data_IF_382175846146
#
_entry.id   IF_382175846146
#
_cell.length_a   1.000
_cell.length_b   1.000
_cell.length_c   1.000
_cell.angle_alpha   90.00
_cell.angle_beta   90.00
_cell.angle_gamma   90.00
#
_symmetry.space_group_name_H-M   'P 1'
#
loop_
_entity.id
_entity.type
_entity.pdbx_description
1 polymer ?
#
# COMPACT_ATOMS: atom_id res chain seq x y z
N UNK A 1 -7.89 -1.43 -12.56
CA UNK A 1 -7.05 -0.56 -11.83
C UNK A 1 -6.30 0.80 -12.51
N UNK A 2 -6.21 1.66 -11.64
CA UNK A 2 -5.58 3.21 -11.97
C UNK A 2 -4.44 2.44 -12.44
N UNK A 3 -3.37 2.97 -13.27
CA UNK A 3 -2.14 2.95 -13.64
C UNK A 3 -1.30 3.95 -13.24
N UNK A 4 -0.16 3.27 -12.45
CA UNK A 4 0.98 4.06 -11.57
C UNK A 4 0.56 5.78 -11.84
N UNK A 5 0.02 6.53 -10.87
CA UNK A 5 0.47 7.92 -10.34
C UNK A 5 1.88 8.40 -9.75
N UNK A 6 2.51 9.21 -10.09
CA UNK A 6 3.18 9.71 -9.01
C UNK A 6 2.71 10.39 -7.67
N UNK A 7 3.10 10.58 -6.49
CA UNK A 7 2.94 10.58 -5.33
C UNK A 7 2.18 11.92 -5.55
N UNK A 8 2.58 12.86 -5.69
CA UNK A 8 2.25 14.33 -5.89
C UNK A 8 1.52 14.51 -7.16
N UNK A 9 0.72 14.23 -8.37
CA UNK A 9 0.61 14.25 -9.56
C UNK A 9 -0.64 13.59 -10.16
N UNK A 10 -1.55 13.18 -8.73
CA UNK A 10 -3.12 12.68 -8.53
C UNK A 10 -3.90 13.62 -8.98
N UNK A 11 -4.70 13.32 -10.20
CA UNK A 11 -6.07 14.11 -10.34
C UNK A 11 -6.99 14.10 -9.12
N UNK A 12 -8.04 14.80 -9.05
CA UNK A 12 -8.70 14.76 -7.84
C UNK A 12 -10.20 13.54 -8.05
N UNK A 13 -10.03 12.96 -9.10
CA UNK A 13 -11.02 11.76 -8.66
C UNK A 13 -10.44 10.23 -8.76
N UNK A 14 -8.53 10.36 -8.92
CA UNK A 14 -7.83 9.53 -8.50
C UNK A 14 -7.65 8.30 -9.91
N UNK A 15 -8.15 9.40 -11.01
CA UNK A 15 -8.31 8.35 -12.03
C UNK A 15 -7.23 8.50 -13.30
N UNK A 16 -6.34 9.36 -13.76
CA UNK A 16 -5.57 10.38 -13.97
C UNK A 16 -4.20 10.78 -13.22
N UNK A 17 -3.23 10.93 -13.89
CA UNK A 17 -2.01 11.73 -13.44
C UNK A 17 -2.24 13.28 -13.63
N UNK A 18 -2.32 14.13 -12.70
CA UNK A 18 -2.60 15.51 -13.13
C UNK A 18 -1.61 16.06 -13.42
N UNK A 19 -1.33 17.54 -14.10
CA UNK A 19 -0.55 18.64 -14.37
C UNK A 19 0.41 19.28 -13.76
N UNK A 20 -0.02 19.07 -12.32
CA UNK A 20 1.19 19.79 -11.05
C UNK A 20 0.49 18.91 -9.61
N UNK A 21 1.31 19.19 -8.97
CA UNK A 21 0.95 18.24 -7.46
C UNK A 21 -0.25 18.44 -6.84
N UNK A 22 -0.91 17.91 -6.91
CA UNK A 22 -1.86 18.25 -6.20
C UNK A 22 -2.94 16.78 -5.29
N UNK A 23 -2.97 17.08 -3.77
CA UNK A 23 -3.79 15.90 -3.08
C UNK A 23 -4.83 15.11 -3.64
N UNK A 24 -4.77 14.21 -3.68
CA UNK A 24 -5.96 13.22 -3.91
C UNK A 24 -6.96 13.74 -2.74
N UNK A 25 -8.25 14.18 -3.06
CA UNK A 25 -9.38 13.95 -2.64
C UNK A 25 -10.48 13.78 -3.38
N UNK A 26 -11.03 12.44 -2.66
CA UNK A 26 -12.22 12.10 -3.40
C UNK A 26 -12.30 10.33 -2.93
N UNK A 27 -13.43 9.73 -3.46
CA UNK A 27 -13.87 8.63 -3.66
C UNK A 27 -13.59 7.90 -4.58
N UNK A 28 -13.05 6.34 -3.89
CA UNK A 28 -13.22 5.35 -5.20
C UNK A 28 -14.11 4.62 -5.00
N UNK A 29 -15.27 4.72 -6.12
CA UNK A 29 -16.32 4.40 -5.90
C UNK A 29 -16.84 2.92 -6.59
N UNK A 30 -15.50 1.63 -6.94
CA UNK A 30 -16.00 0.44 -7.13
C UNK A 30 -15.05 -0.09 -6.41
N UNK A 31 -14.99 -1.49 -6.76
CA UNK A 31 -14.19 -2.28 -5.74
C UNK A 31 -13.06 -2.16 -6.58
N UNK A 32 -12.73 -2.23 -8.26
CA UNK A 32 -11.29 -2.20 -8.84
C UNK A 32 -10.41 -0.77 -8.76
N UNK A 33 -10.93 0.09 -8.66
CA UNK A 33 -10.85 1.73 -8.44
C UNK A 33 -9.56 1.76 -7.14
N UNK A 34 -8.32 1.66 -8.03
CA UNK A 34 -7.24 1.84 -7.16
C UNK A 34 -6.14 3.10 -7.46
N UNK A 35 -5.51 3.87 -6.66
CA UNK A 35 -4.54 4.71 -6.51
C UNK A 35 -3.39 4.37 -6.33
N UNK A 36 -2.48 4.18 -7.62
CA UNK A 36 -1.64 3.78 -7.39
C UNK A 36 0.23 5.06 -6.79
N UNK A 37 0.68 5.05 -5.90
CA UNK A 37 1.44 5.73 -5.89
C UNK A 37 3.09 5.63 -5.90
N UNK A 38 3.94 6.58 -6.81
CA UNK A 38 5.12 6.25 -7.24
C UNK A 38 5.68 7.53 -6.63
N UNK A 39 7.01 7.49 -7.17
CA UNK A 39 7.78 8.83 -6.73
C UNK A 39 7.53 9.60 -8.00
N UNK A 40 7.88 10.82 -7.63
CA UNK A 40 7.88 11.35 -9.08
C UNK A 40 8.97 11.62 -10.02
N UNK A 41 9.96 10.60 -9.74
CA UNK A 41 10.95 9.97 -10.81
C UNK A 41 10.31 9.83 -12.16
N UNK A 42 10.02 10.04 -12.91
CA UNK A 42 9.97 9.23 -14.33
C UNK A 42 10.84 7.97 -14.67
N UNK A 43 10.06 7.10 -15.03
CA UNK A 43 10.96 5.86 -15.88
C UNK A 43 11.51 6.59 -16.85
N UNK A 44 12.96 5.92 -17.10
CA UNK A 44 13.83 5.79 -18.22
C UNK A 44 14.14 4.58 -18.55
N UNK A 45 14.83 4.56 -19.61
CA UNK A 45 15.59 2.82 -20.04
C UNK A 45 15.84 2.14 -19.02
N UNK A 46 16.05 2.69 -17.73
CA UNK A 46 16.61 1.14 -16.85
C UNK A 46 15.08 0.97 -16.30
N UNK A 47 14.11 1.47 -16.44
CA UNK A 47 12.97 0.54 -16.49
C UNK A 47 12.48 -0.48 -17.37
N UNK A 48 12.99 -2.17 -16.89
CA UNK A 48 12.71 -2.78 -17.85
C UNK A 48 11.69 -3.09 -18.38
N UNK A 49 10.20 -2.78 -17.89
CA UNK A 49 9.37 -2.56 -18.96
C UNK A 49 8.28 -2.27 -18.32
N UNK A 50 7.20 -1.67 -19.02
CA UNK A 50 5.66 -1.25 -18.43
C UNK A 50 4.57 -1.21 -19.93
N UNK A 51 3.40 -1.47 -18.91
CA UNK A 51 2.66 -2.11 -20.11
C UNK A 51 1.76 -0.70 -21.08
N UNK A 52 1.65 -0.76 -22.25
CA UNK A 52 0.95 0.42 -22.79
C UNK A 52 -0.03 1.30 -21.98
N UNK A 53 0.03 2.76 -22.53
CA UNK A 53 -1.01 3.39 -21.68
C UNK A 53 -0.53 3.51 -20.32
N UNK A 54 0.35 3.02 -19.25
CA UNK A 54 0.19 2.88 -18.05
C UNK A 54 1.78 4.08 -18.00
N UNK A 55 0.88 4.83 -16.98
CA UNK A 55 2.32 6.04 -16.15
C UNK A 55 3.48 5.33 -15.76
N UNK A 56 4.59 5.45 -16.01
CA UNK A 56 5.67 4.32 -15.65
C UNK A 56 6.26 5.74 -14.49
N UNK A 57 6.74 5.69 -13.24
CA UNK A 57 7.73 6.27 -12.54
C UNK A 57 8.53 4.82 -11.67
N UNK A 58 9.36 5.24 -10.96
CA UNK A 58 10.24 4.53 -9.99
C UNK A 58 9.45 4.43 -8.47
N UNK A 59 9.64 3.39 -8.19
CA UNK A 59 9.29 3.26 -6.60
C UNK A 59 10.18 4.16 -5.80
N UNK A 60 10.53 3.37 -4.46
CA UNK A 60 11.23 3.50 -3.24
C UNK A 60 12.22 2.91 -2.95
N UNK A 61 13.61 2.95 -3.11
CA UNK A 61 14.61 1.99 -3.04
C UNK A 61 15.21 1.52 -1.71
N UNK A 62 15.99 0.89 -1.62
CA UNK A 62 16.83 0.63 -0.11
C UNK A 62 16.08 0.06 0.67
N UNK A 63 16.81 -0.53 1.40
CA UNK A 63 16.17 -1.89 2.73
C UNK A 63 15.63 -1.46 3.53
N UNK A 64 15.73 0.08 4.16
CA UNK A 64 15.03 1.23 5.11
C UNK A 64 14.48 2.34 4.57
N UNK A 65 13.01 2.28 5.15
CA UNK A 65 12.33 3.51 4.61
C UNK A 65 11.39 3.80 5.84
N UNK A 66 10.38 4.48 5.67
CA UNK A 66 9.06 4.90 6.43
C UNK A 66 8.14 5.31 5.61
N UNK A 67 7.35 4.92 5.66
CA UNK A 67 6.18 5.56 5.22
C UNK A 67 5.02 6.15 6.50
N UNK A 68 4.43 7.19 6.19
CA UNK A 68 3.84 7.60 6.89
C UNK A 68 1.93 8.39 5.96
N UNK A 69 1.09 8.32 6.77
CA UNK A 69 -0.27 8.06 5.87
C UNK A 69 -1.57 8.77 7.01
N UNK A 70 -2.07 9.62 6.40
CA UNK A 70 -3.66 9.96 7.35
C UNK A 70 -4.48 9.40 6.07
N UNK A 71 -5.51 8.73 6.70
CA UNK A 71 -7.06 7.87 6.06
C UNK A 71 -7.93 7.92 6.90
N UNK A 72 -9.09 8.01 6.02
CA UNK A 72 -10.07 7.36 6.10
C UNK A 72 -11.23 6.52 5.41
N UNK A 73 -11.68 5.66 5.74
CA UNK A 73 -12.10 4.59 5.16
C UNK A 73 -13.93 4.54 5.74
N UNK A 74 -14.20 5.40 5.41
CA UNK A 74 -15.94 5.40 5.36
C UNK A 74 -16.68 4.73 4.72
N UNK A 75 -17.68 4.07 5.39
CA UNK A 75 -18.85 3.52 4.31
C UNK A 75 -19.07 3.63 2.82
N UNK A 76 -19.20 3.09 1.78
CA UNK A 76 -19.68 3.47 0.76
C UNK A 76 -20.19 2.25 -0.06
N UNK A 77 -21.50 2.10 -0.69
CA UNK A 77 -22.11 1.44 -1.72
C UNK A 77 -21.59 0.92 -2.69
N UNK A 78 -20.16 0.74 -2.84
CA UNK A 78 -19.77 0.14 -4.16
C UNK A 78 -20.20 -0.91 -4.10
N UNK A 79 -20.40 -1.48 -5.65
CA UNK A 79 -20.88 -2.85 -5.77
C UNK A 79 -19.51 -3.17 -6.73
N UNK A 80 -18.54 -4.56 -5.99
CA UNK A 80 -17.93 -5.43 -7.07
C UNK A 80 -18.92 -5.48 -8.43
N UNK A 81 -17.68 -5.15 -9.60
CA UNK A 81 -18.06 -5.62 -10.85
C UNK A 81 -18.03 -7.24 -11.09
N UNK A 82 -17.11 -7.61 -10.87
CA UNK A 82 -16.78 -9.13 -11.34
C UNK A 82 -16.86 -9.82 -9.96
N UNK A 83 -17.16 -11.28 -10.16
CA UNK A 83 -17.09 -12.66 -9.86
C UNK A 83 -16.01 -12.41 -8.29
N UNK A 84 -16.45 -12.74 -7.26
CA UNK A 84 -15.76 -12.66 -5.64
C UNK A 84 -14.88 -11.63 -5.20
N UNK A 85 -15.20 -10.12 -6.10
CA UNK A 85 -14.81 -9.03 -5.42
C UNK A 85 -15.33 -8.22 -4.37
N UNK A 86 -15.06 -8.37 -3.47
CA UNK A 86 -15.14 -7.52 -1.88
C UNK A 86 -16.38 -5.91 -2.37
N UNK A 87 -17.27 -5.70 -1.65
CA UNK A 87 -18.00 -4.28 -1.90
C UNK A 87 -17.72 -4.26 -0.34
N UNK A 88 -17.67 -2.59 -0.63
CA UNK A 88 -17.29 -1.64 0.72
C UNK A 88 -16.16 -2.12 1.58
N UNK A 89 -14.82 -2.73 1.31
CA UNK A 89 -13.71 -3.29 1.74
C UNK A 89 -12.43 -2.55 1.01
N UNK A 90 -11.79 -1.35 1.97
CA UNK A 90 -10.93 -0.45 1.08
C UNK A 90 -9.93 -1.24 2.32
N UNK A 91 -8.64 -1.05 1.14
CA UNK A 91 -7.48 -1.31 1.48
C UNK A 91 -5.88 -0.40 1.02
N UNK A 92 -5.19 -0.32 2.00
CA UNK A 92 -3.57 0.66 1.78
C UNK A 92 -2.53 -0.85 2.10
N UNK A 93 -2.06 -0.47 0.95
CA UNK A 93 -1.18 -1.97 0.42
C UNK A 93 0.30 -1.36 -0.20
N UNK A 94 1.04 -2.54 -0.12
CA UNK A 94 2.57 -2.14 -1.22
C UNK A 94 2.73 -3.00 -1.65
N UNK A 95 3.10 -3.11 -3.04
CA UNK A 95 3.81 -3.62 -4.06
C UNK A 95 5.25 -3.23 -4.74
N UNK A 96 5.63 -4.30 -5.01
CA UNK A 96 7.11 -3.83 -5.58
C UNK A 96 6.83 -3.25 -6.93
N UNK A 97 7.57 -2.05 -7.41
CA UNK A 97 7.51 -1.05 -7.76
C UNK A 97 7.40 -1.59 -9.52
N UNK A 98 7.65 -3.03 -9.54
CA UNK A 98 7.71 -3.82 -11.02
C UNK A 98 6.28 -4.09 -11.44
N UNK A 99 5.20 -4.61 -9.93
CA UNK A 99 3.97 -4.71 -10.40
C UNK A 99 3.26 -4.63 -10.82
N UNK A 100 2.79 -3.02 -10.35
CA UNK A 100 2.14 -1.91 -10.91
C UNK A 100 2.42 -1.41 -12.33
N UNK A 101 3.76 -1.39 -12.66
CA UNK A 101 4.27 -0.99 -14.44
C UNK A 101 3.96 -2.49 -15.42
N UNK A 102 3.44 -3.42 -15.00
CA UNK A 102 3.68 -4.63 -16.08
C UNK A 102 1.75 -5.56 -15.66
N UNK A 103 1.49 -6.38 -14.62
CA UNK A 103 0.21 -6.53 -14.27
C UNK A 103 0.31 -7.06 -12.89
N UNK A 104 -0.43 -6.69 -12.26
CA UNK A 104 -0.62 -7.26 -10.37
C UNK A 104 0.37 -8.54 -10.39
N UNK A 105 -0.33 -9.65 -11.13
CA UNK A 105 -0.09 -11.15 -10.98
C UNK A 105 0.71 -12.05 -11.54
N UNK A 106 1.25 -10.85 -12.31
CA UNK A 106 2.43 -11.02 -13.45
C UNK A 106 1.24 -11.58 -15.06
N UNK A 107 2.16 -11.72 -15.86
CA UNK A 107 1.51 -12.36 -17.60
C UNK A 107 2.44 -13.30 -17.89
N UNK A 108 2.20 -14.20 -17.99
CA UNK A 108 3.17 -15.61 -18.26
C UNK A 108 3.26 -15.40 -19.69
N UNK A 109 2.14 -15.02 -20.22
CA UNK A 109 2.39 -14.41 -21.75
C UNK A 109 2.85 -13.63 -22.61
N UNK A 110 3.69 -12.48 -21.63
CA UNK A 110 4.50 -11.33 -22.01
C UNK A 110 5.83 -12.15 -21.06
N UNK A 111 6.39 -13.07 -20.39
CA UNK A 111 7.42 -13.43 -20.10
C UNK A 111 7.67 -12.39 -18.85
N UNK A 112 6.73 -12.03 -17.90
CA UNK A 112 6.97 -10.81 -17.42
C UNK A 112 7.07 -11.56 -16.03
N UNK A 113 8.55 -11.86 -15.06
CA UNK A 113 8.69 -12.48 -13.81
C UNK A 113 8.52 -11.87 -12.87
N UNK A 114 7.24 -11.10 -13.18
CA UNK A 114 7.06 -10.45 -11.30
C UNK A 114 5.17 -10.69 -10.92
N UNK A 115 5.18 -11.57 -10.40
CA UNK A 115 3.92 -11.68 -9.60
C UNK A 115 4.53 -11.96 -7.91
N UNK A 116 3.55 -10.89 -7.03
CA UNK A 116 4.10 -11.32 -5.83
C UNK A 116 3.82 -12.72 -5.15
N UNK A 117 2.58 -13.64 -6.11
CA UNK A 117 2.32 -14.82 -5.78
C UNK A 117 3.33 -16.15 -6.20
N UNK A 118 3.97 -15.76 -7.71
CA UNK A 118 4.34 -16.75 -8.48
C UNK A 118 5.98 -17.17 -8.26
N UNK A 119 6.45 -15.75 -8.35
CA UNK A 119 8.01 -15.46 -8.55
C UNK A 119 8.46 -14.19 -7.38
N UNK A 120 7.33 -14.01 -6.07
CA UNK A 120 7.86 -13.41 -4.85
C UNK A 120 8.28 -12.15 -5.13
N UNK A 121 8.24 -11.36 -5.98
CA UNK A 121 8.19 -9.89 -6.56
C UNK A 121 7.76 -9.33 -5.08
N UNK A 122 6.92 -9.99 -4.00
CA UNK A 122 6.39 -9.34 -3.15
C UNK A 122 4.80 -8.03 -2.39
N UNK A 123 4.29 -8.63 -1.78
CA UNK A 123 3.52 -7.36 -1.98
C UNK A 123 3.05 -7.22 0.01
N UNK A 124 2.67 -6.60 0.30
CA UNK A 124 2.41 -5.80 1.63
C UNK A 124 1.30 -5.50 1.88
N UNK A 125 0.22 -5.84 2.43
CA UNK A 125 -1.22 -5.36 2.43
C UNK A 125 -0.90 -4.89 3.46
N UNK A 126 -0.89 -3.36 3.58
CA UNK A 126 -0.47 -2.94 5.47
C UNK A 126 -1.79 -2.87 6.21
N UNK A 127 -3.03 -2.15 5.28
CA UNK A 127 -4.31 -2.28 5.88
C UNK A 127 -5.21 -3.07 5.24
N UNK A 128 -6.00 -3.52 5.61
CA UNK A 128 -6.87 -4.44 4.93
C UNK A 128 -7.74 -5.35 5.52
N UNK A 129 -9.06 -4.97 4.19
CA UNK A 129 -10.51 -5.00 4.94
C UNK A 129 -10.98 -6.51 4.30
N UNK A 130 -11.31 -7.82 5.24
CA UNK A 130 -11.14 -8.89 4.34
C UNK A 130 -12.69 -9.38 3.90
N UNK A 131 -13.23 -8.51 4.36
CA UNK A 131 -14.82 -9.37 3.95
C UNK A 131 -15.08 -7.45 3.73
N UNK A 132 -16.69 -7.62 2.78
CA UNK A 132 -17.73 -6.75 2.67
C UNK A 132 -18.31 -5.53 4.08
N UNK A 133 -18.09 -4.73 4.04
CA UNK A 133 -18.33 -3.55 5.29
C UNK A 133 -17.95 -4.38 6.46
N UNK A 134 -16.60 -4.60 6.53
CA UNK A 134 -15.38 -5.01 7.49
C UNK A 134 -15.28 -3.90 8.16
N UNK A 135 -15.22 -3.87 9.85
CA UNK A 135 -15.15 -3.34 10.87
C UNK A 135 -13.56 -3.32 11.26
N UNK A 136 -12.87 -3.93 10.75
CA UNK A 136 -11.32 -4.48 10.84
C UNK A 136 -10.57 -4.58 9.66
N UNK A 137 -9.42 -4.34 10.06
CA UNK A 137 -8.11 -4.95 9.25
C UNK A 137 -7.46 -5.39 9.39
N UNK A 138 -6.53 -5.97 8.98
CA UNK A 138 -5.31 -6.86 9.23
C UNK A 138 -4.02 -6.13 8.65
N UNK A 139 -2.77 -6.65 8.57
CA UNK A 139 -1.97 -6.75 7.47
C UNK A 139 -1.40 -8.13 7.43
N UNK A 140 -1.25 -7.99 6.43
CA UNK A 140 -0.71 -9.46 5.77
C UNK A 140 0.44 -9.22 4.56
N UNK A 141 1.64 -9.85 4.84
CA UNK A 141 2.28 -10.32 3.90
C UNK A 141 2.75 -11.57 2.94
N UNK A 142 2.68 -10.94 1.33
CA UNK A 142 2.61 -12.02 0.53
C UNK A 142 3.81 -12.14 -0.15
N UNK A 143 4.78 -13.27 -0.37
CA UNK A 143 6.21 -13.60 -0.91
C UNK A 143 6.49 -14.92 -1.19
N UNK A 144 7.25 -15.16 -2.55
CA UNK A 144 7.92 -16.72 -2.40
C UNK A 144 6.64 -17.32 -2.96
N UNK A 145 5.28 -16.74 -3.63
CA UNK A 145 4.11 -17.70 -3.63
C UNK A 145 3.19 -17.92 -2.30
N UNK A 146 3.60 -17.98 -1.49
CA UNK A 146 3.19 -18.09 -0.38
C UNK A 146 1.43 -16.69 -0.15
N UNK A 147 0.67 -17.73 -0.12
CA UNK A 147 -0.65 -17.15 0.46
C UNK A 147 -0.87 -16.97 1.23
N UNK A 148 -0.47 -17.31 2.62
CA UNK A 148 -0.34 -17.09 3.73
C UNK A 148 0.67 -15.95 4.35
N UNK A 149 0.02 -15.08 4.74
CA UNK A 149 0.61 -14.03 4.74
C UNK A 149 1.09 -14.05 6.93
N UNK A 150 2.00 -13.56 7.55
CA UNK A 150 2.37 -13.39 8.57
C UNK A 150 0.98 -12.89 9.33
N UNK A 151 1.08 -13.31 10.91
CA UNK A 151 -0.06 -13.10 11.86
C UNK A 151 0.17 -11.41 12.01
N UNK A 152 -0.76 -10.60 12.02
CA UNK A 152 -1.10 -9.13 12.55
C UNK A 152 -1.89 -9.25 13.82
N UNK A 153 -2.27 -8.25 14.39
CA UNK A 153 -3.36 -7.60 15.24
C UNK A 153 -4.54 -7.25 14.22
N UNK A 154 -5.28 -6.90 14.73
CA UNK A 154 -6.75 -6.08 14.08
C UNK A 154 -6.41 -4.83 14.28
N UNK A 155 -6.55 -3.97 13.17
CA UNK A 155 -7.05 -2.67 13.26
C UNK A 155 -8.58 -2.17 12.96
N UNK A 156 -9.06 -1.29 14.21
CA UNK A 156 -10.28 -0.61 13.74
C UNK A 156 -10.18 0.29 12.22
N UNK A 157 -11.06 -0.21 11.76
CA UNK A 157 -11.63 0.89 10.24
C UNK A 157 -11.78 2.09 11.06
N UNK A 158 -11.25 2.83 10.29
CA UNK A 158 -11.39 4.64 10.43
C UNK A 158 -12.80 5.31 9.71
N UNK A 159 -13.80 4.84 10.54
CA UNK A 159 -15.24 5.46 10.08
C UNK A 159 -15.19 7.21 10.99
N UNK A 160 -15.26 7.94 10.03
CA UNK A 160 -16.35 9.28 10.42
C UNK A 160 -15.07 9.85 11.49
N UNK A 161 -13.36 9.23 10.81
CA UNK A 161 -12.94 10.04 11.63
C UNK A 161 -11.06 9.70 10.24
N UNK A 162 -10.37 10.26 11.22
CA UNK A 162 -8.98 10.29 9.75
C UNK A 162 -8.10 9.66 10.85
N UNK A 163 -7.20 8.02 10.41
CA UNK A 163 -6.21 7.66 11.87
C UNK A 163 -5.32 7.90 10.61
N UNK A 164 -3.59 8.22 11.48
CA UNK A 164 -2.56 8.30 11.15
C UNK A 164 -2.02 6.89 11.56
N UNK A 165 -1.46 6.40 10.06
CA UNK A 165 -0.81 5.45 10.29
C UNK A 165 0.77 5.16 9.54
N UNK A 166 1.98 4.29 10.08
CA UNK A 166 2.85 4.54 9.89
C UNK A 166 3.36 3.00 9.06
N UNK A 167 4.34 2.44 8.20
CA UNK A 167 4.33 1.78 7.82
C UNK A 167 6.22 1.39 7.50
N UNK A 168 7.00 0.95 8.57
CA UNK A 168 8.61 1.04 8.25
C UNK A 168 8.96 -0.12 8.42
N UNK A 169 9.96 -0.04 7.17
CA UNK A 169 10.94 -1.30 6.48
C UNK A 169 12.27 -0.76 7.56
N UNK A 170 12.49 -1.55 8.08
CA UNK A 170 13.90 -1.66 8.88
C UNK A 170 14.58 -3.04 9.26
N UNK A 171 14.84 -3.46 7.57
CA UNK A 171 15.97 -4.94 8.01
C UNK A 171 16.21 -5.30 9.14
N UNK A 172 15.81 -6.68 9.54
CA UNK A 172 15.00 -7.82 8.97
C UNK A 172 13.28 -7.54 8.73
N UNK A 173 12.76 -6.09 9.59
CA UNK A 173 11.39 -6.36 9.76
C UNK A 173 10.45 -5.23 8.66
N UNK A 174 9.64 -5.15 8.59
CA UNK A 174 8.32 -4.64 8.55
C UNK A 174 7.71 -4.37 9.82
N UNK A 175 6.86 -3.23 10.17
CA UNK A 175 6.68 -2.91 11.00
C UNK A 175 4.99 -1.90 10.65
N UNK A 176 3.92 -1.94 11.05
CA UNK A 176 2.96 -1.59 10.74
C UNK A 176 1.89 -1.16 11.87
N UNK A 177 1.66 0.45 12.40
CA UNK A 177 0.99 0.63 12.90
C UNK A 177 0.05 2.01 13.38
N UNK A 178 -0.96 1.94 14.02
CA UNK A 178 -1.40 3.11 14.35
C UNK A 178 -0.26 4.31 15.10
N UNK A 179 -0.82 5.21 14.48
CA UNK A 179 -0.13 6.46 15.58
C UNK A 179 -1.26 6.79 16.23
N UNK A 180 -0.07 8.00 17.09
CA UNK A 180 -1.24 9.09 18.28
C UNK A 180 -1.64 9.71 17.30
N UNK A 181 -3.45 10.45 17.42
CA UNK A 181 -3.93 11.54 16.84
C UNK A 181 -2.93 12.82 16.99
N UNK A 182 -2.33 13.11 17.74
CA UNK A 182 -0.97 14.26 17.69
C UNK A 182 0.45 13.74 17.53
N UNK A 183 0.51 12.73 16.51
CA UNK A 183 1.48 12.53 15.88
C UNK A 183 2.06 13.43 14.63
N UNK A 184 2.81 14.49 14.32
CA UNK A 184 3.02 15.61 13.39
C UNK A 184 3.87 14.88 12.47
N UNK A 185 3.73 15.00 11.21
CA UNK A 185 4.24 14.83 9.80
C UNK A 185 4.68 16.07 9.68
N UNK A 186 6.16 16.23 9.89
CA UNK A 186 7.14 16.63 9.90
C UNK A 186 8.32 16.39 9.13
N UNK A 187 8.99 17.13 8.34
CA UNK A 187 10.22 16.44 7.54
C UNK A 187 11.25 15.81 7.43
N UNK A 188 11.05 15.66 8.98
CA UNK A 188 12.31 15.15 9.42
C UNK A 188 11.85 14.17 10.91
N UNK A 189 12.96 13.19 10.99
CA UNK A 189 11.97 12.36 12.47
C UNK A 189 13.72 12.33 12.89
N UNK A 190 13.86 12.12 13.76
CA UNK A 190 15.35 11.81 14.91
C UNK A 190 15.52 9.80 14.90
N UNK A 191 16.05 9.56 14.83
CA UNK A 191 16.64 7.90 15.21
C UNK A 191 16.23 7.73 16.59
N UNK A 192 15.95 8.01 17.19
CA UNK A 192 15.24 7.72 18.59
C UNK A 192 13.60 7.99 18.10
N UNK A 193 13.13 8.60 17.54
CA UNK A 193 11.70 8.58 17.24
C UNK A 193 11.40 7.49 16.56
N UNK A 194 12.69 7.34 15.42
CA UNK A 194 12.10 6.08 14.65
C UNK A 194 11.92 4.77 15.22
N UNK A 195 13.48 4.79 16.25
CA UNK A 195 13.54 3.30 17.26
C UNK A 195 12.09 3.14 18.24
N UNK A 196 11.59 4.19 18.71
CA UNK A 196 10.62 3.74 19.23
C UNK A 196 9.32 3.68 18.29
N UNK A 197 8.99 4.01 17.04
CA UNK A 197 8.27 3.66 16.29
C UNK A 197 8.16 2.30 16.16
N UNK A 198 9.43 1.48 15.99
CA UNK A 198 9.88 0.21 15.57
C UNK A 198 9.64 -0.82 17.00
N UNK A 199 9.75 -0.12 17.95
CA UNK A 199 9.99 -0.98 19.28
C UNK A 199 8.45 -1.84 19.81
N UNK A 200 8.82 -2.55 19.17
CA UNK A 200 7.21 -3.99 19.31
C UNK A 200 6.69 -4.55 20.67
N UNK A 201 5.80 -3.91 20.87
CA UNK A 201 5.28 -4.39 22.19
C UNK A 201 4.02 -5.12 21.68
N UNK A 202 4.08 -6.76 22.05
CA UNK A 202 3.32 -7.94 22.05
C UNK A 202 1.70 -7.98 22.34
N UNK A 203 1.48 -7.04 22.86
CA UNK A 203 0.78 -6.86 24.00
C UNK A 203 -0.65 -5.63 23.68
N UNK A 204 0.04 -5.03 22.28
CA UNK A 204 -0.03 -4.04 22.07
C UNK A 204 -1.22 -4.51 20.21
N UNK A 205 -2.61 -3.69 20.71
CA UNK A 205 -3.22 -4.34 19.75
C UNK A 205 -3.43 -3.38 18.43
N UNK A 206 -2.45 -2.47 18.41
CA UNK A 206 -2.34 -1.34 17.14
C UNK A 206 -1.30 -1.62 16.51
N UNK A 207 -0.46 -2.47 16.86
CA UNK A 207 0.93 -2.97 16.16
C UNK A 207 1.45 -4.46 15.56
N UNK A 208 1.74 -4.15 14.05
CA UNK A 208 2.12 -5.52 14.06
C UNK A 208 3.47 -5.44 13.51
N UNK A 209 4.19 -6.68 13.42
CA UNK A 209 5.41 -7.13 13.05
C UNK A 209 5.70 -7.99 12.54
N UNK A 210 6.64 -7.99 10.97
CA UNK A 210 6.64 -9.25 10.49
C UNK A 210 8.20 -9.06 10.21
N UNK A 211 9.12 -10.20 10.02
CA UNK A 211 10.18 -10.77 9.64
C UNK A 211 10.55 -10.63 8.24
N UNK A 212 11.07 -10.33 7.60
CA UNK A 212 11.29 -10.41 5.80
C UNK A 212 12.68 -10.85 5.66
N UNK A 213 13.87 -11.11 6.83
CA UNK A 213 14.87 -11.42 6.60
C UNK A 213 14.89 -13.02 6.88
N UNK A 214 15.73 -13.80 6.27
CA UNK A 214 16.05 -14.87 6.51
C UNK A 214 16.88 -15.72 8.04
#
# INVERSE_FOLDING_TARGET
SAFGNSLSYVAPRGDRVAAESLPFDGTLRTSETEIVVLSDKECDADCSYWRPDATSHYGWSGSSKAFFIEFQMDHYPNVGTDQGLLSDAPAYWFLNAAIPRVLQYGNDRNNIPCSCWSTGCGEFDAFELLSNGAERAKSTIHRQGNLEGGDSNYFSRPVGQKMKFAVVWHYPHITALVLDDKFDFSESMSDDAIQKLVAYDADSWVHSLYAIGD
#
